data_IF_504979427109
#
_entry.id   IF_504979427109
#
_cell.length_a   1.000
_cell.length_b   1.000
_cell.length_c   1.000
_cell.angle_alpha   90.00
_cell.angle_beta   90.00
_cell.angle_gamma   90.00
#
_symmetry.space_group_name_H-M   'P 1'
#
loop_
_entity.id
_entity.type
_entity.pdbx_description
1 polymer ?
#
# COMPACT_ATOMS: atom_id res chain seq x y z
N UNK A 1 15.43 3.13 -6.33
CA UNK A 1 14.39 3.41 -6.50
C UNK A 1 13.83 1.91 -6.03
N UNK A 2 13.16 1.51 -5.45
CA UNK A 2 12.77 0.11 -4.89
C UNK A 2 11.33 -0.08 -6.11
N UNK A 3 11.07 -1.14 -6.58
CA UNK A 3 9.64 -1.58 -7.14
C UNK A 3 9.06 -2.70 -6.30
N UNK A 4 7.45 -2.08 -6.33
CA UNK A 4 6.88 -2.67 -5.39
C UNK A 4 5.55 -3.74 -6.31
N UNK A 5 5.18 -4.62 -5.40
CA UNK A 5 3.52 -5.20 -6.69
C UNK A 5 2.36 -4.82 -5.31
N UNK A 6 1.55 -4.66 -5.60
CA UNK A 6 0.72 -4.48 -4.31
C UNK A 6 -0.79 -5.47 -5.11
N UNK A 7 -1.23 -6.04 -4.19
CA UNK A 7 -2.17 -7.06 -4.07
C UNK A 7 -3.68 -6.20 -2.95
N UNK A 8 -4.83 -5.71 -3.70
CA UNK A 8 -5.61 -5.75 -3.10
C UNK A 8 -6.47 -6.84 -3.03
N UNK A 9 -6.40 -7.58 -3.98
CA UNK A 9 -7.02 -8.69 -3.50
C UNK A 9 -8.79 -8.67 -3.63
N UNK A 10 -9.12 -7.95 -4.52
CA UNK A 10 -10.57 -7.98 -4.73
C UNK A 10 -11.57 -8.72 -5.40
N UNK A 11 -12.59 -9.05 -4.48
CA UNK A 11 -13.41 -10.26 -5.13
C UNK A 11 -14.38 -9.49 -5.65
N UNK A 12 -14.79 -9.88 -7.09
CA UNK A 12 -15.78 -9.47 -7.92
C UNK A 12 -16.61 -10.58 -8.33
N UNK A 13 -16.08 -10.80 -9.36
CA UNK A 13 -16.59 -11.70 -9.99
C UNK A 13 -15.44 -12.87 -10.54
N UNK A 14 -14.75 -13.25 -9.95
CA UNK A 14 -13.85 -14.52 -9.71
C UNK A 14 -14.25 -15.80 -9.42
N UNK A 15 -14.37 -16.86 -10.79
CA UNK A 15 -15.26 -18.25 -10.57
C UNK A 15 -14.76 -19.00 -10.10
N UNK A 16 -13.65 -18.67 -9.22
CA UNK A 16 -12.98 -19.70 -8.10
C UNK A 16 -13.12 -18.66 -6.46
N UNK A 17 -14.09 -17.83 -6.57
CA UNK A 17 -14.14 -17.12 -5.24
C UNK A 17 -13.00 -16.24 -4.86
N UNK A 18 -12.69 -16.88 -3.48
CA UNK A 18 -11.77 -16.45 -2.58
C UNK A 18 -10.45 -17.12 -3.06
N UNK A 19 -10.70 -18.09 -2.48
CA UNK A 19 -9.58 -19.23 -2.82
C UNK A 19 -8.92 -19.14 -5.12
N UNK A 20 -9.60 -18.42 -5.82
CA UNK A 20 -9.19 -17.96 -6.91
C UNK A 20 -8.10 -16.65 -6.63
N UNK A 21 -9.14 -15.61 -6.03
CA UNK A 21 -8.20 -14.86 -6.10
C UNK A 21 -6.82 -14.80 -4.55
N UNK A 22 -6.95 -15.94 -3.87
CA UNK A 22 -5.67 -16.47 -3.17
C UNK A 22 -4.19 -17.01 -4.26
N UNK A 23 -5.00 -17.77 -5.00
CA UNK A 23 -4.28 -18.14 -5.66
C UNK A 23 -3.50 -17.30 -6.87
N UNK A 24 -4.49 -16.30 -7.72
CA UNK A 24 -3.68 -15.66 -8.71
C UNK A 24 -2.91 -14.46 -8.00
N UNK A 25 -3.20 -14.09 -6.56
CA UNK A 25 -2.14 -13.08 -5.85
C UNK A 25 -0.97 -14.28 -5.52
N UNK A 26 -0.78 -14.99 -5.30
CA UNK A 26 0.61 -16.05 -4.95
C UNK A 26 0.97 -15.54 -6.49
N UNK A 27 0.27 -16.64 -7.55
CA UNK A 27 1.16 -16.34 -8.97
C UNK A 27 1.65 -15.37 -9.18
N UNK A 28 1.04 -14.00 -9.01
CA UNK A 28 1.46 -12.40 -8.74
C UNK A 28 2.53 -12.53 -8.57
N UNK A 29 2.88 -12.78 -7.05
CA UNK A 29 4.01 -12.51 -6.45
C UNK A 29 5.40 -13.27 -6.59
N UNK A 30 4.68 -14.45 -7.04
CA UNK A 30 5.55 -15.60 -7.48
C UNK A 30 6.66 -14.73 -9.19
N UNK A 31 6.09 -14.46 -9.71
CA UNK A 31 6.51 -13.54 -10.78
C UNK A 31 6.72 -12.45 -10.86
N UNK A 32 6.37 -11.31 -9.72
CA UNK A 32 7.04 -9.87 -9.18
C UNK A 32 8.22 -11.16 -8.29
N UNK A 33 8.79 -11.88 -7.74
CA UNK A 33 10.09 -12.39 -7.16
C UNK A 33 10.64 -12.68 -8.08
N UNK A 34 10.29 -13.27 -9.40
CA UNK A 34 11.29 -13.79 -10.43
C UNK A 34 11.25 -12.82 -11.35
N UNK A 35 10.89 -11.70 -11.64
CA UNK A 35 10.69 -10.31 -12.23
C UNK A 35 12.24 -9.30 -11.51
N UNK A 36 12.40 -9.44 -10.33
CA UNK A 36 13.46 -8.65 -9.74
C UNK A 36 12.72 -7.56 -9.04
N UNK A 37 11.08 -7.76 -8.79
CA UNK A 37 10.64 -6.71 -7.56
C UNK A 37 11.01 -6.68 -5.93
N UNK A 38 10.89 -5.67 -5.74
CA UNK A 38 12.10 -5.64 -4.08
C UNK A 38 10.53 -5.83 -3.24
N UNK A 39 9.35 -5.68 -3.45
CA UNK A 39 8.97 -5.47 -2.39
C UNK A 39 6.98 -6.00 -2.88
N UNK A 40 6.49 -6.88 -2.34
CA UNK A 40 5.24 -7.55 -2.04
C UNK A 40 4.26 -7.53 -0.88
N UNK A 41 3.59 -6.03 -1.70
CA UNK A 41 2.15 -5.46 -0.76
C UNK A 41 0.91 -6.28 -0.55
N UNK A 42 0.72 -6.21 0.84
CA UNK A 42 -0.93 -7.01 1.11
C UNK A 42 -1.64 -6.00 1.57
N UNK A 43 -2.68 -5.71 0.86
CA UNK A 43 -3.86 -4.97 1.69
C UNK A 43 -4.41 -5.24 2.70
N UNK A 44 -5.48 -4.45 3.53
CA UNK A 44 -5.98 -4.29 4.61
C UNK A 44 -7.06 -3.80 4.45
N UNK A 45 -8.24 -4.70 3.93
CA UNK A 45 -9.90 -4.08 4.26
C UNK A 45 -10.97 -5.42 4.76
N UNK A 46 -12.01 -5.11 5.25
CA UNK A 46 -12.76 -5.88 6.26
C UNK A 46 -14.20 -5.64 5.58
N UNK A 47 -14.84 -7.12 5.94
CA UNK A 47 -16.35 -7.43 5.87
C UNK A 47 -16.68 -6.72 4.43
N UNK A 48 -16.07 -6.38 3.48
CA UNK A 48 -16.20 -6.05 2.15
C UNK A 48 -16.05 -7.13 0.86
N UNK A 49 -16.45 -6.84 -0.04
CA UNK A 49 -15.52 -7.66 -1.32
C UNK A 49 -14.73 -6.63 -2.15
N UNK A 50 -14.56 -5.97 -1.82
CA UNK A 50 -13.28 -4.58 -1.79
C UNK A 50 -11.79 -5.40 -2.09
N UNK A 51 -11.61 -6.36 -0.50
CA UNK A 51 -10.29 -7.27 -0.15
C UNK A 51 -10.85 -7.94 0.15
N UNK A 52 -10.39 -9.32 -0.03
CA UNK A 52 -10.30 -10.76 0.44
C UNK A 52 -9.33 -10.91 1.53
N UNK A 53 -8.48 -9.65 1.84
CA UNK A 53 -7.26 -9.73 2.95
C UNK A 53 -7.64 -8.85 4.50
N UNK A 54 -8.69 -9.62 5.58
CA UNK A 54 -8.57 -8.87 6.87
C UNK A 54 -7.33 -9.04 7.58
N UNK A 55 -6.26 -9.78 7.54
CA UNK A 55 -4.83 -9.87 8.07
C UNK A 55 -3.89 -9.95 6.79
N UNK A 56 -3.31 -8.83 6.65
CA UNK A 56 -2.34 -8.76 6.00
C UNK A 56 -0.44 -9.18 6.42
N UNK A 57 -0.74 -9.19 7.76
CA UNK A 57 0.44 -9.91 8.35
C UNK A 57 0.46 -11.57 8.45
N UNK A 58 -1.18 -11.99 8.17
CA UNK A 58 -1.17 -13.34 7.72
C UNK A 58 -0.61 -13.45 6.58
N UNK A 59 -0.82 -12.80 5.50
CA UNK A 59 -0.50 -13.05 4.09
C UNK A 59 1.16 -12.81 3.97
N UNK A 60 1.43 -12.04 4.78
CA UNK A 60 2.88 -11.88 5.15
C UNK A 60 3.65 -13.42 4.96
N UNK A 61 2.97 -14.15 6.36
CA UNK A 61 3.70 -15.35 6.93
C UNK A 61 3.09 -16.21 5.60
N UNK A 62 1.72 -16.10 4.87
CA UNK A 62 1.85 -17.09 3.89
C UNK A 62 2.87 -17.14 2.94
N UNK A 63 2.69 -15.77 2.49
CA UNK A 63 3.87 -15.99 1.29
C UNK A 63 5.09 -16.06 1.82
N UNK A 64 5.69 -16.19 3.21
CA UNK A 64 7.18 -16.11 3.93
C UNK A 64 7.57 -17.62 3.24
N UNK A 65 6.48 -18.37 3.33
CA UNK A 65 6.60 -20.09 3.20
C UNK A 65 7.09 -20.33 1.70
N UNK A 66 6.79 -19.73 0.83
CA UNK A 66 6.93 -19.78 -0.28
C UNK A 66 7.72 -19.22 -1.32
N UNK A 67 8.01 -17.94 -0.88
CA UNK A 67 8.90 -16.58 -1.75
C UNK A 67 10.51 -16.78 -0.65
N UNK A 68 11.66 -16.13 -1.86
CA UNK A 68 12.78 -16.49 -0.87
C UNK A 68 13.68 -15.20 -1.10
N UNK A 69 13.67 -14.06 -2.02
CA UNK A 69 14.01 -12.46 -1.70
C UNK A 69 13.05 -11.78 -1.48
N UNK A 70 12.08 -11.83 -2.28
CA UNK A 70 11.08 -10.65 -2.22
C UNK A 70 10.78 -9.73 -0.73
N UNK A 71 10.50 -8.68 -0.34
CA UNK A 71 10.47 -8.44 1.04
C UNK A 71 8.75 -8.65 0.99
N UNK A 72 8.43 -8.80 2.11
CA UNK A 72 6.93 -8.76 2.20
C UNK A 72 6.16 -7.56 3.04
N UNK A 73 5.25 -6.94 3.11
CA UNK A 73 4.52 -5.69 3.91
C UNK A 73 3.11 -6.12 3.45
N UNK A 74 2.58 -5.73 4.89
CA UNK A 74 0.93 -5.18 5.34
C UNK A 74 1.13 -3.87 3.93
N UNK A 75 0.30 -3.71 3.27
CA UNK A 75 -0.08 -2.21 2.90
C UNK A 75 -1.19 -1.77 2.86
N UNK A 76 -2.00 -1.84 4.22
CA UNK A 76 -1.24 -1.83 5.77
C UNK A 76 -1.37 -2.21 6.83
N UNK A 77 -1.15 -2.67 7.94
CA UNK A 77 -1.84 -2.48 8.99
C UNK A 77 -2.52 -1.61 9.82
N UNK A 78 -3.91 -1.81 10.20
CA UNK A 78 -4.93 -0.45 10.24
C UNK A 78 -4.55 -0.44 11.60
N UNK A 79 -3.56 0.02 12.57
CA UNK A 79 -3.33 -0.45 14.11
C UNK A 79 -4.31 0.09 15.10
N UNK A 80 -5.38 1.14 14.55
CA UNK A 80 -6.61 1.11 15.91
C UNK A 80 -7.91 0.27 15.85
N UNK A 81 -7.50 -0.63 14.36
CA UNK A 81 -8.45 -1.87 14.79
C UNK A 81 -7.72 -3.61 15.46
N UNK A 82 -6.41 -3.15 15.88
CA UNK A 82 -6.07 -4.28 16.92
C UNK A 82 -5.64 -3.81 18.07
N UNK A 83 -5.28 -5.16 18.82
CA UNK A 83 -4.93 -5.21 19.92
C UNK A 83 -3.19 -4.61 20.09
N UNK A 84 -2.33 -3.60 20.44
CA UNK A 84 -1.28 -3.41 20.01
C UNK A 84 -0.06 -4.38 20.61
N UNK A 85 -0.76 -5.32 21.90
CA UNK A 85 0.71 -6.37 22.06
C UNK A 85 0.57 -7.43 21.22
N UNK A 86 -0.81 -8.06 20.43
CA UNK A 86 -0.54 -9.02 19.66
C UNK A 86 -0.17 -8.83 18.39
N UNK A 87 0.07 -7.53 17.80
CA UNK A 87 0.31 -6.65 16.57
C UNK A 87 2.08 -6.89 16.56
N UNK A 88 2.49 -6.46 17.92
CA UNK A 88 4.33 -6.64 18.32
C UNK A 88 4.05 -7.90 17.81
N UNK A 89 3.45 -8.87 18.64
CA UNK A 89 4.09 -10.37 18.65
C UNK A 89 3.72 -10.74 17.35
N UNK A 90 2.89 -10.75 16.37
CA UNK A 90 2.69 -11.02 14.91
C UNK A 90 3.95 -10.17 14.07
N UNK A 91 4.03 -9.22 13.94
CA UNK A 91 5.22 -8.79 13.64
C UNK A 91 6.63 -9.30 13.73
N UNK A 92 6.60 -9.87 14.73
CA UNK A 92 7.74 -10.50 15.45
C UNK A 92 7.83 -11.99 14.83
N UNK A 93 6.57 -12.46 14.21
CA UNK A 93 6.65 -14.20 14.11
C UNK A 93 6.60 -14.03 12.67
N UNK A 94 5.82 -12.82 11.91
CA UNK A 94 6.08 -12.51 10.28
C UNK A 94 7.79 -12.67 10.23
N UNK A 95 8.71 -11.50 11.00
CA UNK A 95 9.67 -10.98 10.37
C UNK A 95 10.52 -12.47 10.07
N UNK A 96 10.60 -13.16 11.91
CA UNK A 96 10.89 -14.54 11.23
C UNK A 96 10.73 -15.57 10.90
N UNK A 97 9.47 -15.59 10.43
CA UNK A 97 9.05 -16.78 9.37
C UNK A 97 9.52 -16.29 7.93
N UNK A 98 9.85 -15.01 7.94
CA UNK A 98 10.41 -14.88 7.06
C UNK A 98 12.03 -14.39 6.33
N UNK A 99 12.08 -15.09 7.68
CA UNK A 99 14.02 -14.79 7.29
C UNK A 99 14.08 -13.16 7.45
N UNK A 100 13.92 -12.29 7.90
CA UNK A 100 14.23 -11.23 8.12
C UNK A 100 13.46 -9.85 7.19
N UNK A 101 12.99 -10.48 5.84
CA UNK A 101 12.14 -9.85 5.04
C UNK A 101 10.82 -9.12 5.12
N UNK A 102 10.38 -8.86 6.09
CA UNK A 102 9.34 -8.10 6.69
C UNK A 102 9.63 -6.90 6.51
N UNK A 103 8.50 -5.52 5.66
CA UNK A 103 8.75 -4.67 6.16
C UNK A 103 7.23 -4.36 6.62
N UNK A 104 7.30 -2.86 7.72
CA UNK A 104 6.22 -2.87 8.50
C UNK A 104 5.68 -1.27 7.84
N UNK A 105 4.67 -2.07 7.45
CA UNK A 105 3.11 -0.77 6.46
C UNK A 105 2.32 -0.60 7.80
N UNK A 106 2.11 1.09 7.94
CA UNK A 106 0.91 0.97 8.55
C UNK A 106 0.23 2.17 8.70
N UNK A 107 -1.12 1.82 8.86
CA UNK A 107 -2.29 3.20 8.34
C UNK A 107 -2.93 3.67 9.83
N UNK A 108 -3.43 4.60 9.88
CA UNK A 108 -4.67 4.93 10.32
C UNK A 108 -6.01 4.57 10.28
N UNK A 109 -5.92 4.23 9.33
CA UNK A 109 -7.34 3.93 8.76
C UNK A 109 -8.44 4.80 8.40
N UNK A 110 -9.35 4.80 7.71
CA UNK A 110 -10.21 6.06 7.14
C UNK A 110 -11.55 5.30 6.36
N UNK A 111 -12.14 3.89 7.10
CA UNK A 111 -13.27 3.45 5.98
C UNK A 111 -13.92 4.00 7.72
N UNK A 112 -15.13 4.21 7.48
CA UNK A 112 -15.98 4.25 8.61
C UNK A 112 -16.75 2.47 8.86
N UNK A 113 -17.40 1.94 7.90
CA UNK A 113 -18.21 1.25 8.14
C UNK A 113 -17.06 -0.08 8.84
N UNK A 114 -15.71 -0.01 8.58
CA UNK A 114 -14.62 -0.73 9.51
C UNK A 114 -14.97 -0.26 10.75
N UNK A 115 -14.38 0.73 10.76
CA UNK A 115 -14.25 1.36 12.75
C UNK A 115 -15.68 0.53 13.47
N UNK A 116 -16.84 1.17 12.94
CA UNK A 116 -17.91 1.12 13.46
C UNK A 116 -18.16 -0.54 14.32
N UNK A 117 -17.78 -1.24 13.12
CA UNK A 117 -17.95 -2.64 13.19
C UNK A 117 -16.59 -3.61 14.31
N UNK A 118 -15.82 -2.42 14.65
CA UNK A 118 -14.68 -3.05 15.80
C UNK A 118 -14.80 -2.20 16.71
N UNK A 119 -15.94 -1.53 16.85
CA UNK A 119 -16.60 -0.16 17.87
C UNK A 119 -14.86 0.24 18.55
N UNK A 120 -14.64 1.29 17.45
CA UNK A 120 -13.57 1.75 17.30
C UNK A 120 -13.98 3.52 16.36
N UNK A 121 -13.58 4.75 17.45
CA UNK A 121 -14.00 5.77 17.41
C UNK A 121 -13.41 6.39 16.16
N UNK A 122 -13.72 6.31 15.03
CA UNK A 122 -12.98 6.99 13.43
C UNK A 122 -12.22 8.41 13.93
N UNK A 123 -12.96 9.25 14.60
CA UNK A 123 -11.83 10.32 14.88
C UNK A 123 -10.83 10.63 16.06
N UNK A 124 -10.90 9.45 16.84
CA UNK A 124 -9.86 9.24 17.95
C UNK A 124 -8.67 8.51 17.02
N UNK A 125 -8.83 7.91 15.95
CA UNK A 125 -7.92 7.10 14.96
C UNK A 125 -6.26 7.59 15.12
N UNK A 126 -5.93 8.97 14.79
CA UNK A 126 -4.59 9.54 15.24
C UNK A 126 -3.76 9.51 16.43
N UNK A 127 -4.68 9.39 17.49
CA UNK A 127 -4.66 9.70 19.10
C UNK A 127 -3.99 8.11 19.25
N UNK A 128 -5.30 7.51 18.79
CA UNK A 128 -5.06 5.43 19.43
C UNK A 128 -3.84 4.88 18.43
N UNK A 129 -3.97 5.60 17.31
CA UNK A 129 -2.76 4.67 16.41
C UNK A 129 -1.22 5.37 17.20
N UNK A 130 -1.24 6.91 17.57
CA UNK A 130 0.19 7.24 18.25
C UNK A 130 -0.09 5.90 19.82
N UNK A 131 -0.48 6.15 20.43
CA UNK A 131 -0.88 5.29 22.10
C UNK A 131 -0.17 3.87 21.44
N UNK A 132 -1.06 3.39 20.00
CA UNK A 132 -0.61 2.12 19.98
C UNK A 132 0.91 1.51 19.33
N UNK A 133 1.01 2.64 18.52
CA UNK A 133 2.41 2.80 18.29
C UNK A 133 3.66 2.47 19.14
N UNK A 134 3.49 3.59 20.74
CA UNK A 134 4.24 3.17 21.48
C UNK A 134 4.32 2.05 22.47
N UNK A 135 3.13 1.44 22.47
CA UNK A 135 3.51 -0.31 22.54
C UNK A 135 3.88 -1.17 22.26
N UNK A 136 3.67 -0.95 20.64
CA UNK A 136 4.93 -1.59 19.63
C UNK A 136 5.64 -1.14 19.28
N UNK A 137 6.19 -0.03 19.86
CA UNK A 137 7.50 0.04 19.67
C UNK A 137 8.23 -0.47 20.75
N UNK A 138 8.01 -0.51 21.73
CA UNK A 138 8.23 -0.61 23.14
C UNK A 138 8.88 -2.40 23.23
N UNK A 139 7.71 -3.14 23.01
CA UNK A 139 7.98 -4.44 23.00
C UNK A 139 8.70 -4.71 21.63
N UNK A 140 8.63 -4.38 20.82
CA UNK A 140 9.74 -4.70 19.51
C UNK A 140 11.22 -4.44 19.55
N UNK A 141 11.49 -3.11 20.23
CA UNK A 141 13.00 -2.73 20.22
C UNK A 141 13.30 -2.55 21.64
N UNK A 142 12.53 -3.11 22.90
CA UNK A 142 12.87 -3.55 24.16
C UNK A 142 12.90 -4.45 24.34
N UNK A 143 11.74 -5.58 24.19
CA UNK A 143 11.43 -6.89 24.65
C UNK A 143 10.29 -6.78 25.98
N UNK A 144 10.40 -5.47 26.68
CA UNK A 144 9.31 -5.46 27.47
C UNK A 144 8.41 -4.10 26.81
N UNK A 145 7.19 -4.19 27.25
CA UNK A 145 6.13 -2.90 28.07
C UNK A 145 6.02 -2.65 29.12
N UNK A 146 5.42 -1.36 29.43
CA UNK A 146 4.90 -1.36 30.41
C UNK A 146 4.18 0.04 29.99
N UNK A 147 2.18 0.50 29.74
CA UNK A 147 2.20 1.21 29.55
C UNK A 147 0.91 1.35 30.30
N UNK A 148 0.37 3.18 30.49
CA UNK A 148 -0.68 3.66 31.32
C UNK A 148 -1.24 4.62 30.19
N UNK A 149 -2.02 4.51 29.21
CA UNK A 149 -2.60 5.20 27.89
C UNK A 149 -4.17 5.47 28.50
N UNK A 150 -4.36 6.65 27.15
CA UNK A 150 -6.01 7.08 27.59
C UNK A 150 -6.95 5.92 27.10
N UNK A 151 -6.14 5.18 26.21
CA UNK A 151 -7.29 4.32 25.56
C UNK A 151 -6.82 2.44 25.69
N UNK A 152 -5.41 2.34 26.10
CA UNK A 152 -5.15 0.98 26.69
C UNK A 152 -4.39 1.43 27.89
N UNK A 153 -4.57 0.01 29.24
CA UNK A 153 -3.23 0.19 30.08
C UNK A 153 -2.98 -1.31 30.06
N UNK A 154 -1.01 -1.20 29.98
CA UNK A 154 -0.61 -2.72 29.41
C UNK A 154 0.27 -2.85 30.91
N UNK A 155 -0.08 -3.85 31.82
CA UNK A 155 0.84 -4.37 32.73
C UNK A 155 2.33 -4.46 32.24
N UNK A 156 3.37 -4.63 32.91
CA UNK A 156 4.53 -5.16 32.62
C UNK A 156 4.92 -6.18 31.85
N UNK A 157 5.01 -6.12 30.80
CA UNK A 157 5.24 -7.58 29.85
C UNK A 157 6.47 -7.92 29.44
N UNK A 158 6.51 -9.51 29.11
CA UNK A 158 8.10 -9.56 28.37
C UNK A 158 7.83 -10.42 27.02
N UNK A 159 8.29 -9.53 25.79
CA UNK A 159 8.17 -10.69 24.77
C UNK A 159 9.02 -12.07 24.67
N UNK A 160 8.75 -13.13 24.83
CA UNK A 160 9.71 -14.07 24.44
C UNK A 160 10.45 -13.92 22.75
N UNK A 161 8.91 -14.02 21.56
CA UNK A 161 9.56 -13.52 20.45
C UNK A 161 10.02 -12.54 19.78
N UNK A 162 11.36 -12.14 19.33
CA UNK A 162 11.51 -10.88 18.65
C UNK A 162 11.76 -11.22 17.33
N UNK A 163 12.01 -9.66 16.95
CA UNK A 163 12.44 -9.70 15.50
C UNK A 163 13.79 -10.31 15.08
N UNK A 164 14.11 -10.30 13.90
CA UNK A 164 15.06 -10.78 13.23
C UNK A 164 15.60 -9.16 13.41
N UNK A 165 15.38 -8.93 12.37
CA UNK A 165 15.75 -7.38 11.59
C UNK A 165 15.94 -6.51 13.24
N UNK A 166 17.26 -5.83 12.55
CA UNK A 166 17.21 -4.62 14.20
C UNK A 166 17.56 -3.14 13.56
N UNK A 167 17.18 -2.08 14.70
CA UNK A 167 16.68 -2.31 15.59
C UNK A 167 14.91 -2.82 15.34
N UNK A 168 14.36 -2.49 14.04
CA UNK A 168 13.40 -2.76 13.69
C UNK A 168 13.14 -3.25 12.47
N UNK A 169 12.34 -3.88 11.52
CA UNK A 169 11.92 -4.32 9.84
C UNK A 169 12.15 -2.33 9.66
N UNK A 170 12.07 -2.21 8.32
CA UNK A 170 12.15 -0.80 7.27
C UNK A 170 10.42 -0.21 6.74
N UNK A 171 10.45 1.15 7.88
CA UNK A 171 9.16 1.66 8.32
C UNK A 171 7.94 2.33 7.04
N UNK A 172 6.86 2.14 6.60
CA UNK A 172 6.27 2.67 5.80
C UNK A 172 4.62 3.43 6.74
N UNK A 173 4.37 4.69 6.89
CA UNK A 173 3.34 5.22 7.03
C UNK A 173 2.43 5.76 5.79
N UNK A 174 0.93 5.41 5.87
CA UNK A 174 0.15 6.22 5.02
C UNK A 174 -0.50 7.06 5.72
N UNK A 175 0.25 7.92 5.43
CA UNK A 175 0.03 9.45 6.44
C UNK A 175 0.60 10.51 6.08
N UNK A 176 -0.13 11.50 6.06
CA UNK A 176 0.92 12.72 5.64
C UNK A 176 0.21 13.92 6.99
N UNK A 177 -0.13 13.46 8.23
CA UNK A 177 -0.67 14.22 9.22
C UNK A 177 0.92 14.41 10.17
N UNK A 178 1.33 15.73 10.32
CA UNK A 178 2.48 16.14 10.89
C UNK A 178 2.69 15.88 12.34
N UNK A 179 1.68 15.42 13.23
CA UNK A 179 2.02 14.33 14.34
C UNK A 179 2.73 13.12 13.99
N UNK A 180 2.59 12.47 12.65
CA UNK A 180 2.79 10.93 12.52
C UNK A 180 4.29 10.96 11.99
N UNK A 181 4.67 12.37 11.35
CA UNK A 181 5.59 12.21 10.16
C UNK A 181 6.82 12.55 11.31
N UNK A 182 6.29 13.59 12.45
CA UNK A 182 7.41 14.06 13.38
C UNK A 182 7.98 12.43 14.11
N UNK A 183 6.22 12.03 14.79
CA UNK A 183 6.98 10.49 15.34
C UNK A 183 7.74 9.43 14.86
N UNK A 184 7.53 9.28 13.22
CA UNK A 184 8.30 7.89 12.58
C UNK A 184 9.42 9.03 11.76
N UNK A 185 10.04 9.80 12.16
CA UNK A 185 11.23 10.28 11.36
C UNK A 185 12.06 9.75 11.59
N UNK A 186 12.13 9.40 13.38
CA UNK A 186 13.30 9.39 13.96
C UNK A 186 13.74 7.86 13.29
N UNK A 187 12.78 6.96 12.72
CA UNK A 187 13.90 5.28 12.46
C UNK A 187 13.46 5.58 10.14
N UNK A 188 13.45 6.92 10.28
CA UNK A 188 13.77 7.04 8.63
C UNK A 188 12.47 6.10 8.02
N UNK A 189 11.38 6.48 8.37
CA UNK A 189 9.84 5.79 7.86
C UNK A 189 9.51 6.67 6.61
N UNK A 190 8.88 5.88 5.52
CA UNK A 190 8.92 6.26 4.38
C UNK A 190 7.35 6.44 4.51
N UNK A 191 7.11 7.80 3.84
CA UNK A 191 4.88 8.31 4.04
C UNK A 191 4.99 7.37 2.89
N UNK A 192 4.00 6.55 2.51
CA UNK A 192 3.62 5.62 1.55
C UNK A 192 2.52 6.32 0.78
N UNK A 193 2.38 6.98 -0.20
CA UNK A 193 0.78 7.45 -1.04
C UNK A 193 0.34 6.89 -1.74
N UNK A 194 -1.09 6.94 -1.85
CA UNK A 194 -1.84 6.04 -2.80
C UNK A 194 -3.25 6.81 -3.16
N UNK A 195 -3.04 7.50 -4.37
CA UNK A 195 -4.67 8.25 -5.17
C UNK A 195 -5.29 7.07 -5.54
N UNK A 196 -4.85 5.58 -5.57
CA UNK A 196 -6.04 4.60 -5.69
C UNK A 196 -6.19 4.52 -7.72
N UNK A 197 -7.34 4.47 -7.93
CA UNK A 197 -7.94 4.73 -8.89
C UNK A 197 -8.35 5.93 -9.99
N UNK A 198 -7.87 7.38 -8.89
CA UNK A 198 -8.22 8.85 -9.25
C UNK A 198 -6.86 8.73 -9.95
N UNK A 199 -5.77 8.07 -10.06
CA UNK A 199 -4.35 8.14 -10.56
C UNK A 199 -3.45 9.81 -10.27
N UNK A 200 -2.59 9.87 -10.99
CA UNK A 200 -1.44 10.14 -11.07
C UNK A 200 -2.02 11.90 -10.38
N UNK A 201 -3.13 12.54 -11.14
CA UNK A 201 -3.15 14.22 -10.76
C UNK A 201 -4.14 13.99 -9.22
N UNK A 202 -4.66 13.18 -8.86
CA UNK A 202 -4.67 13.10 -7.46
C UNK A 202 -3.41 12.50 -6.73
N UNK A 203 -2.39 12.10 -7.23
CA UNK A 203 -1.50 11.41 -6.27
C UNK A 203 -0.42 13.11 -6.14
N UNK A 204 -0.05 13.87 -7.01
CA UNK A 204 0.47 14.82 -6.95
C UNK A 204 -0.04 15.94 -5.82
N UNK A 205 -1.39 15.78 -5.85
CA UNK A 205 -1.93 16.43 -4.75
C UNK A 205 -1.96 15.95 -3.27
N UNK A 206 -1.42 14.90 -3.38
CA UNK A 206 -1.72 14.11 -2.10
C UNK A 206 0.17 14.60 -1.92
N UNK A 207 1.20 14.75 -2.89
CA UNK A 207 2.51 14.56 -2.49
C UNK A 207 2.54 16.16 -2.33
N UNK A 208 2.24 17.61 -2.68
CA UNK A 208 1.82 18.64 -2.19
C UNK A 208 1.81 18.95 -0.67
N UNK A 209 0.89 18.20 -0.34
CA UNK A 209 0.42 18.45 1.11
C UNK A 209 0.98 17.59 1.68
N UNK A 210 2.09 16.19 1.50
CA UNK A 210 2.99 15.83 2.32
C UNK A 210 3.65 16.63 2.24
N UNK A 211 4.72 17.68 1.29
CA UNK A 211 5.66 18.57 1.19
C UNK A 211 5.28 19.48 2.25
N UNK A 212 4.17 20.36 2.32
CA UNK A 212 3.69 20.85 3.09
C UNK A 212 3.59 20.33 4.64
N UNK A 213 3.04 19.12 4.92
CA UNK A 213 3.26 19.00 5.80
C UNK A 213 4.80 18.91 6.41
N UNK A 214 5.95 18.06 5.61
CA UNK A 214 7.39 18.17 6.17
C UNK A 214 7.53 19.46 6.70
N UNK A 215 7.06 20.49 5.50
CA UNK A 215 7.39 21.97 5.80
C UNK A 215 7.15 22.41 7.22
N UNK A 216 5.72 22.20 7.93
CA UNK A 216 5.09 22.47 8.96
C UNK A 216 6.20 21.92 10.26
N UNK A 217 6.72 21.15 10.24
CA UNK A 217 7.12 20.47 10.97
C UNK A 217 9.43 21.11 10.81
N UNK A 218 8.97 22.15 10.15
CA UNK A 218 10.98 22.29 10.01
C UNK A 218 12.08 21.27 9.27
N UNK A 219 10.93 20.34 8.67
CA UNK A 219 12.16 19.39 7.76
C UNK A 219 11.64 19.56 6.10
N UNK A 220 12.78 19.56 5.45
CA UNK A 220 13.02 19.84 3.81
C UNK A 220 12.20 18.33 3.55
N UNK A 221 11.00 18.43 2.43
CA UNK A 221 10.60 17.50 1.79
C UNK A 221 11.94 16.68 0.93
N UNK A 222 12.62 17.23 0.37
CA UNK A 222 13.85 17.17 -0.73
C UNK A 222 14.62 15.86 0.02
N UNK A 223 14.58 15.46 1.15
CA UNK A 223 15.68 15.01 1.82
C UNK A 223 14.71 13.45 2.24
N UNK A 224 13.49 13.54 2.43
CA UNK A 224 12.81 12.68 2.79
C UNK A 224 12.76 11.34 1.89
N UNK A 225 12.24 10.24 2.65
CA UNK A 225 12.10 9.28 1.37
C UNK A 225 10.74 9.25 0.86
N UNK A 226 10.13 8.60 0.16
CA UNK A 226 8.87 8.50 -0.41
C UNK A 226 8.52 7.56 -1.18
N UNK A 227 7.17 6.51 -0.75
CA UNK A 227 6.53 5.57 -1.42
C UNK A 227 5.25 6.12 -1.71
N UNK A 228 5.24 5.19 -3.49
CA UNK A 228 3.81 5.84 -4.00
C UNK A 228 3.60 4.37 -4.43
N UNK A 229 1.94 4.18 -4.99
CA UNK A 229 1.65 3.51 -5.83
C UNK A 229 0.44 4.27 -6.48
N UNK A 230 0.87 3.32 -7.53
CA UNK A 230 -0.07 3.45 -9.20
C UNK A 230 -0.69 2.06 -9.61
N UNK A 231 -2.08 2.35 -10.19
CA UNK A 231 -2.46 1.14 -10.55
C UNK A 231 -1.96 1.30 -12.17
N UNK A 232 -1.42 0.43 -12.44
CA UNK A 232 -0.47 -0.40 -14.04
C UNK A 232 -1.49 -0.83 -14.87
N UNK A 233 -1.14 -0.78 -16.01
CA UNK A 233 -2.09 -1.97 -17.03
C UNK A 233 -1.09 -1.50 -18.10
N UNK A 234 -0.69 -2.44 -19.33
CA UNK A 234 0.22 -2.50 -20.28
C UNK A 234 -0.70 -2.86 -21.03
N UNK A 235 -2.00 -1.95 -22.23
CA UNK A 235 -2.27 -2.41 -23.29
C UNK A 235 -2.13 -2.26 -24.85
N UNK A 236 -2.63 -2.75 -25.51
CA UNK A 236 -2.70 -2.88 -26.90
C UNK A 236 -3.66 -2.11 -27.58
N UNK A 237 -4.37 -1.50 -26.90
CA UNK A 237 -5.55 -0.73 -27.52
C UNK A 237 -6.27 0.49 -26.51
N UNK A 238 -6.94 1.31 -26.66
CA UNK A 238 -7.87 1.70 -26.39
C UNK A 238 -9.21 1.28 -25.69
N UNK A 239 -9.76 0.42 -26.47
CA UNK A 239 -10.68 -0.32 -25.51
C UNK A 239 -9.84 -1.60 -24.53
N UNK A 240 -9.03 -1.72 -24.40
CA UNK A 240 -8.15 -2.80 -23.79
C UNK A 240 -8.23 -1.89 -22.16
N UNK A 241 -8.26 -0.57 -22.76
CA UNK A 241 -7.60 0.73 -21.90
C UNK A 241 -9.17 0.97 -20.84
N UNK A 242 -9.84 1.50 -22.01
CA UNK A 242 -11.09 1.46 -20.81
C UNK A 242 -12.07 0.18 -20.59
N UNK A 243 -11.42 -1.40 -20.88
CA UNK A 243 -11.57 -1.97 -19.86
C UNK A 243 -10.48 -2.14 -18.04
N UNK A 244 -9.34 -1.68 -18.72
CA UNK A 244 -8.66 -1.24 -17.52
C UNK A 244 -9.34 -0.43 -16.17
N UNK A 245 -10.09 0.66 -17.34
CA UNK A 245 -11.08 1.65 -16.53
C UNK A 245 -11.97 1.30 -16.05
N UNK A 246 -12.92 0.05 -16.23
CA UNK A 246 -14.34 -0.45 -15.81
C UNK A 246 -13.91 -1.55 -14.63
N UNK A 247 -12.61 -1.77 -14.72
CA UNK A 247 -12.17 -2.55 -13.46
C UNK A 247 -11.88 -1.84 -12.41
N UNK A 248 -11.52 -0.48 -12.73
CA UNK A 248 -11.12 0.49 -11.80
C UNK A 248 -12.07 1.34 -10.95
N UNK A 249 -13.11 1.63 -12.00
CA UNK A 249 -14.42 1.67 -11.38
C UNK A 249 -15.07 1.66 -10.63
N UNK A 250 -14.91 -0.05 -10.75
CA UNK A 250 -15.84 -0.91 -9.62
C UNK A 250 -14.34 -0.78 -8.27
N UNK A 251 -13.86 -0.62 -8.49
CA UNK A 251 -12.81 -0.33 -6.75
C UNK A 251 -13.18 0.96 -6.91
N UNK A 252 -12.88 1.59 -7.35
CA UNK A 252 -13.47 3.29 -6.94
C UNK A 252 -14.73 3.08 -5.93
N UNK A 253 -15.84 2.27 -6.80
CA UNK A 253 -17.47 2.47 -6.14
C UNK A 253 -17.20 1.89 -4.76
N UNK A 254 -16.26 0.67 -4.55
CA UNK A 254 -16.69 -0.24 -3.32
C UNK A 254 -15.47 0.84 -1.79
N UNK A 255 -14.50 1.55 -2.65
CA UNK A 255 -13.76 2.46 -1.94
C UNK A 255 -14.80 4.13 -1.11
N UNK A 256 -15.77 3.87 -2.36
CA UNK A 256 -16.29 5.31 -2.21
C UNK A 256 -17.48 4.96 -0.87
N UNK A 257 -18.43 3.86 -0.98
CA UNK A 257 -19.32 3.11 -0.59
C UNK A 257 -19.07 3.09 1.05
N UNK A 258 -17.59 2.35 0.97
CA UNK A 258 -16.70 1.99 2.45
C UNK A 258 -16.29 2.94 3.62
N UNK A 259 -16.57 4.52 2.98
CA UNK A 259 -16.78 5.86 3.42
C UNK A 259 -17.90 6.47 4.39
N UNK A 260 -18.59 5.58 4.10
CA UNK A 260 -20.11 5.69 4.11
C UNK A 260 -20.55 4.72 5.60
N UNK A 261 -21.34 5.41 6.55
CA UNK A 261 -21.73 4.74 7.39
C UNK A 261 -22.52 3.48 7.30
N UNK A 262 -23.51 3.75 6.39
CA UNK A 262 -23.81 2.61 5.66
C UNK A 262 -23.81 2.09 4.66
N UNK A 263 -23.69 0.94 3.68
CA UNK A 263 -23.42 0.11 2.49
C UNK A 263 -24.90 0.08 1.87
N UNK A 264 -24.88 -0.12 0.63
CA UNK A 264 -26.05 -0.63 -0.06
C UNK A 264 -24.94 -2.36 -0.13
N UNK A 265 -25.78 -3.20 0.05
CA UNK A 265 -25.24 -4.47 0.44
C UNK A 265 -26.37 -5.34 -0.60
N UNK A 266 -25.83 -6.47 -1.27
CA UNK A 266 -26.56 -7.24 -1.82
C UNK A 266 -27.16 -8.35 -0.95
N UNK A 267 -27.79 -9.37 -0.90
CA UNK A 267 -28.33 -10.76 -0.21
C UNK A 267 -27.15 -11.38 0.64
N UNK A 268 -26.03 -11.37 0.06
CA UNK A 268 -25.07 -12.09 0.48
C UNK A 268 -23.47 -11.16 1.15
N UNK A 269 -24.52 -9.88 1.62
CA UNK A 269 -23.31 -8.55 2.17
C UNK A 269 -22.48 -8.47 1.25
N UNK A 270 -22.55 -8.21 0.04
CA UNK A 270 -21.27 -8.05 -1.03
C UNK A 270 -21.79 -6.38 -1.13
N UNK A 271 -20.87 -5.43 -0.91
CA UNK A 271 -21.32 -4.01 -1.69
C UNK A 271 -21.75 -3.98 -3.14
N UNK A 272 -22.85 -3.35 -3.45
CA UNK A 272 -23.56 -3.57 -4.66
C UNK A 272 -22.70 -2.45 -5.75
N UNK A 273 -22.42 -2.87 -6.92
CA UNK A 273 -21.48 -2.18 -8.08
C UNK A 273 -22.41 -0.54 -8.08
N UNK A 274 -22.79 -0.01 -7.30
CA UNK A 274 -23.60 1.86 -7.37
C UNK A 274 -23.19 2.40 -7.95
N UNK A 275 -23.01 3.20 -9.15
CA UNK A 275 -22.53 4.82 -9.26
C UNK A 275 -22.67 5.75 -7.93
N UNK A 276 -22.11 6.57 -8.23
CA UNK A 276 -22.03 7.68 -7.23
C UNK A 276 -21.41 9.14 -7.83
N UNK A 277 -22.16 10.58 -7.25
CA UNK A 277 -22.23 11.24 -7.56
C UNK A 277 -20.79 12.16 -7.78
N UNK A 278 -20.88 12.44 -8.78
CA UNK A 278 -19.01 13.05 -9.03
C UNK A 278 -18.07 11.93 -9.61
N UNK A 279 -18.35 10.91 -9.75
CA UNK A 279 -17.79 9.47 -10.58
C UNK A 279 -17.01 10.05 -11.97
N UNK A 280 -15.69 9.49 -11.62
CA UNK A 280 -15.04 9.84 -12.78
C UNK A 280 -16.11 9.06 -14.25
N UNK A 281 -15.75 9.42 -15.30
CA UNK A 281 -16.11 8.52 -16.79
C UNK A 281 -15.31 7.52 -16.95
N UNK A 282 -14.68 6.74 -17.45
CA UNK A 282 -14.20 5.73 -17.80
C UNK A 282 -13.05 5.82 -18.41
N UNK A 283 -12.80 7.02 -19.37
CA UNK A 283 -11.99 7.48 -19.88
C UNK A 283 -11.23 8.12 -19.04
N UNK A 284 -11.66 9.13 -18.19
CA UNK A 284 -11.09 9.64 -17.48
C UNK A 284 -10.11 8.63 -16.24
N UNK A 285 -10.87 7.68 -15.94
CA UNK A 285 -9.76 6.62 -15.05
C UNK A 285 -8.79 5.90 -15.70
N UNK A 286 -8.91 5.40 -17.34
CA UNK A 286 -8.20 5.29 -18.12
C UNK A 286 -7.05 6.44 -18.12
N UNK A 287 -7.49 7.38 -18.29
CA UNK A 287 -6.16 8.70 -18.50
C UNK A 287 -5.46 8.93 -17.42
N UNK A 288 -6.05 8.95 -16.50
CA UNK A 288 -5.24 9.82 -15.14
C UNK A 288 -4.87 8.46 -14.07
N UNK A 289 -4.74 6.82 -14.43
CA UNK A 289 -3.97 5.75 -14.34
C UNK A 289 -2.74 5.46 -15.02
N UNK A 290 -1.60 5.28 -14.86
CA UNK A 290 -0.07 4.39 -15.63
C UNK A 290 -0.83 3.28 -16.64
N UNK A 291 -2.01 3.29 -17.21
CA UNK A 291 -2.38 2.48 -18.31
C UNK A 291 -2.23 3.24 -19.88
N UNK A 292 -1.59 2.54 -20.53
CA UNK A 292 -1.76 2.30 -21.98
C UNK A 292 -0.46 1.63 -22.45
N UNK A 293 -0.05 2.13 -24.09
CA UNK A 293 0.80 1.09 -24.16
C UNK A 293 2.19 1.43 -23.82
N UNK A 294 3.10 0.74 -23.95
CA UNK A 294 4.43 0.76 -23.04
C UNK A 294 5.06 2.33 -22.86
N UNK A 295 4.87 2.81 -24.50
CA UNK A 295 5.42 4.18 -24.48
C UNK A 295 4.62 5.22 -23.34
N UNK A 296 3.19 4.98 -23.82
CA UNK A 296 2.48 5.99 -22.80
C UNK A 296 2.99 5.75 -21.27
N UNK A 297 3.08 4.68 -20.78
CA UNK A 297 3.29 4.07 -19.79
C UNK A 297 4.15 4.59 -19.05
N UNK A 298 5.52 4.25 -19.39
CA UNK A 298 6.71 4.82 -19.48
C UNK A 298 6.45 6.21 -18.98
N UNK A 299 6.20 7.38 -20.27
CA UNK A 299 6.06 8.72 -19.85
C UNK A 299 5.13 8.98 -18.57
N UNK A 300 4.02 8.39 -18.35
CA UNK A 300 3.14 8.64 -17.34
C UNK A 300 4.18 8.18 -16.36
N UNK A 301 5.21 7.10 -15.85
CA UNK A 301 5.88 6.73 -14.80
C UNK A 301 6.90 7.72 -14.82
N UNK A 302 7.60 7.85 -16.00
CA UNK A 302 9.06 9.07 -15.97
C UNK A 302 8.22 10.33 -15.40
N UNK A 303 6.92 10.93 -15.75
CA UNK A 303 6.33 12.21 -14.91
C UNK A 303 5.67 11.94 -13.51
N UNK A 304 5.76 10.93 -13.04
CA UNK A 304 5.63 10.57 -11.72
C UNK A 304 6.97 10.81 -10.76
N UNK A 305 8.41 10.34 -11.63
CA UNK A 305 9.14 9.87 -11.19
C UNK A 305 9.62 11.65 -10.43
N UNK A 306 9.16 12.24 -12.26
CA UNK A 306 10.20 13.59 -12.18
C UNK A 306 9.39 14.41 -11.15
N UNK A 307 8.25 14.21 -10.70
CA UNK A 307 7.37 15.31 -10.40
C UNK A 307 7.41 15.00 -8.59
N UNK A 308 7.68 13.62 -8.42
CA UNK A 308 7.23 13.30 -6.73
C UNK A 308 8.77 12.67 -6.23
N UNK A 309 9.90 12.36 -7.13
CA UNK A 309 10.90 11.96 -6.49
C UNK A 309 10.78 10.78 -5.81
N UNK A 310 9.98 9.69 -5.94
CA UNK A 310 9.89 8.50 -5.07
C UNK A 310 11.14 7.59 -4.81
N UNK A 311 11.27 7.38 -4.17
CA UNK A 311 12.53 6.20 -3.50
C UNK A 311 11.77 4.97 -3.65
N UNK A 312 10.41 4.72 -3.17
CA UNK A 312 9.13 3.42 -3.83
C UNK A 312 8.31 3.35 -4.72
N UNK A 313 8.38 2.68 -5.77
CA UNK A 313 6.96 3.10 -6.70
C UNK A 313 6.77 1.65 -7.05
N UNK A 314 5.65 1.12 -6.16
CA UNK A 314 4.43 0.09 -5.85
C UNK A 314 3.34 0.13 -7.44
N UNK A 315 3.62 -0.85 -8.08
CA UNK A 315 2.60 -0.80 -9.19
C UNK A 315 1.32 -2.25 -8.55
N UNK A 316 0.07 -1.61 -8.92
CA UNK A 316 -0.97 -2.59 -8.46
C UNK A 316 -1.22 -3.33 -10.40
N UNK A 317 -1.33 -4.47 -10.83
CA UNK A 317 -1.40 -4.53 -11.92
C UNK A 317 -2.90 -5.45 -12.19
N UNK A 318 -3.40 -6.18 -10.51
CA UNK A 318 -4.50 -6.81 -10.44
C UNK A 318 -5.69 -6.09 -10.02
N UNK A 319 -6.09 -5.11 -10.02
CA UNK A 319 -7.04 -4.17 -9.59
C UNK A 319 -8.70 -4.61 -10.09
N UNK A 320 -9.52 -4.59 -9.15
CA UNK A 320 -10.64 -4.73 -9.93
C UNK A 320 -10.94 -6.29 -10.39
N UNK A 321 -10.52 -7.10 -9.48
CA UNK A 321 -10.42 -8.45 -9.88
C UNK A 321 -9.93 -9.08 -11.60
N UNK A 322 -8.89 -7.81 -12.12
CA UNK A 322 -8.29 -8.28 -13.21
C UNK A 322 -8.29 -9.76 -13.52
N UNK A 323 -8.28 -10.39 -14.64
CA UNK A 323 -8.10 -11.55 -15.25
C UNK A 323 -6.50 -11.70 -15.22
N UNK A 324 -6.02 -13.27 -14.22
CA UNK A 324 -5.10 -13.42 -14.16
C UNK A 324 -4.00 -13.50 -15.45
N UNK A 325 -4.52 -13.81 -16.60
CA UNK A 325 -3.77 -13.80 -17.62
C UNK A 325 -3.56 -12.41 -18.66
N UNK A 326 -3.99 -11.42 -17.73
CA UNK A 326 -4.27 -10.10 -18.23
C UNK A 326 -2.99 -9.27 -17.59
N UNK A 327 -3.38 -9.52 -16.38
CA UNK A 327 -2.20 -8.94 -14.86
C UNK A 327 -0.70 -9.71 -15.18
N UNK A 328 -0.50 -10.91 -15.59
CA UNK A 328 0.90 -11.43 -15.86
C UNK A 328 1.59 -10.66 -17.59
N UNK A 329 0.37 -10.96 -18.74
CA UNK A 329 0.51 -10.15 -20.11
C UNK A 329 1.42 -8.50 -19.17
N UNK A 330 0.89 -8.13 -18.50
CA UNK A 330 1.07 -6.37 -18.02
C UNK A 330 2.43 -6.65 -17.14
N UNK A 331 2.29 -7.22 -16.44
CA UNK A 331 3.87 -7.51 -15.37
C UNK A 331 5.16 -7.66 -16.30
N UNK A 332 5.13 -8.58 -16.63
CA UNK A 332 5.97 -9.35 -18.03
C UNK A 332 6.70 -8.30 -19.20
N UNK A 333 5.21 -7.19 -19.43
CA UNK A 333 5.76 -6.30 -20.51
C UNK A 333 6.23 -5.14 -19.84
N UNK A 334 5.97 -5.01 -18.52
CA UNK A 334 6.29 -3.76 -17.22
C UNK A 334 7.89 -3.92 -17.58
N UNK A 335 8.11 -5.37 -17.37
CA UNK A 335 9.94 -5.30 -16.92
C UNK A 335 10.46 -5.28 -18.54
N UNK A 336 10.07 -6.18 -19.31
CA UNK A 336 10.39 -5.94 -20.93
C UNK A 336 10.77 -5.10 -21.43
N UNK A 337 9.41 -4.11 -21.53
CA UNK A 337 9.18 -3.20 -22.83
C UNK A 337 9.08 -1.57 -21.52
N UNK A 338 8.88 -1.68 -20.73
CA UNK A 338 8.28 -0.19 -19.90
C UNK A 338 9.63 0.11 -19.40
N UNK A 339 10.42 -0.58 -18.51
CA UNK A 339 11.13 -0.35 -17.32
C UNK A 339 12.70 0.26 -18.37
N UNK A 340 12.76 0.05 -19.42
CA UNK A 340 14.18 0.19 -20.15
C UNK A 340 14.04 1.46 -20.71
N UNK A 341 12.90 2.33 -21.75
CA UNK A 341 12.20 3.29 -21.13
C UNK A 341 11.79 4.14 -20.36
N UNK A 342 11.56 3.78 -19.24
CA UNK A 342 11.76 4.51 -17.73
C UNK A 342 13.49 4.93 -17.67
N UNK A 343 14.37 4.10 -17.99
CA UNK A 343 15.61 3.86 -17.31
C UNK A 343 16.46 4.93 -18.68
N UNK A 344 15.68 4.70 -19.82
CA UNK A 344 16.64 5.59 -20.75
C UNK A 344 16.58 7.06 -20.39
N UNK A 345 14.97 7.80 -19.32
CA UNK A 345 14.63 8.85 -19.01
C UNK A 345 15.19 9.57 -18.31
N UNK A 346 14.99 8.16 -17.24
CA UNK A 346 16.09 9.39 -15.30
C UNK A 346 17.12 8.22 -14.96
N UNK A 347 17.80 7.21 -15.74
CA UNK A 347 19.04 6.71 -15.47
C UNK A 347 18.49 5.24 -14.68
N UNK A 348 19.34 4.20 -14.34
CA UNK A 348 18.79 2.99 -13.64
C UNK A 348 18.44 3.12 -12.62
N UNK A 349 16.92 2.73 -12.68
CA UNK A 349 16.38 2.72 -11.66
C UNK A 349 16.82 2.73 -10.11
N UNK A 350 17.69 1.58 -9.81
CA UNK A 350 18.12 0.96 -8.78
C UNK A 350 19.53 2.73 -8.20
N UNK A 351 19.55 3.60 -8.94
CA UNK A 351 20.42 4.31 -8.22
C UNK A 351 19.24 5.21 -7.53
N UNK A 352 18.29 5.54 -8.23
CA UNK A 352 16.92 6.64 -7.96
C UNK A 352 17.23 6.58 -6.34
N UNK A 353 17.41 7.38 -5.36
CA UNK A 353 17.48 7.61 -4.25
C UNK A 353 17.08 9.14 -3.46
N UNK A 354 17.06 8.89 -1.99
CA UNK A 354 16.63 10.10 -1.88
C UNK A 354 18.43 11.05 -1.22
N UNK A 355 19.42 10.76 -1.63
CA UNK A 355 20.12 11.91 -2.52
C UNK A 355 20.42 11.97 -3.64
N UNK A 356 19.77 11.67 -4.53
CA UNK A 356 19.80 11.87 -6.06
C UNK A 356 18.69 12.49 -6.02
N UNK A 357 17.00 11.97 -5.34
CA UNK A 357 16.05 13.10 -5.49
C UNK A 357 16.31 14.85 -4.86
N UNK A 358 16.89 14.50 -3.62
CA UNK A 358 17.64 16.08 -3.07
C UNK A 358 18.33 16.88 -4.49
N UNK A 359 19.07 16.50 -5.20
CA UNK A 359 20.01 17.09 -5.64
C UNK A 359 19.43 17.32 -7.03
N UNK A 360 18.37 16.16 -7.73
CA UNK A 360 17.42 17.06 -8.74
C UNK A 360 16.52 17.93 -8.59
N UNK A 361 16.32 18.25 -7.16
CA UNK A 361 15.59 19.31 -6.69
C UNK A 361 16.42 20.40 -6.20
N UNK A 362 17.11 20.81 -6.11
CA UNK A 362 18.38 21.55 -6.38
C UNK A 362 18.57 22.62 -7.06
N UNK A 363 18.31 21.90 -8.32
CA UNK A 363 18.67 22.30 -10.45
C UNK A 363 17.81 22.20 -10.64
#
# INVERSE_FOLDING_TARGET
MQLGLFNLMTLRDHPDGALGVMRDTRKMVEIAEELDFDIAWFAEHHFANYSSSPSPLMMCSYAAGWTKKIKLGPGVIVLPLYNPLRVAQEIAVADTQSGGRLVIGLGTGYQQYEFDRYSVVLDDKVDIFLEYWDIVEQALVNGTVEYNGKFISVPKTSFAIKTQQKPLPPIFVTSSHPKLLSRFKKWGASPFIAASTLGSPALYKMGDGLNSAWESIGDDPATKPLAIMQYVSITDSRAEALEAGERARYVGRMAHHLRQASLPLDKDGFILDEPYQGELTLDQYADNMVVGDPHTVAEKMVANIKRLGPTNYTCNFSFGCMPLERAQKSIYRFKKEVLPLVEQAVGPIANIGVEDVAQRRAG
#
